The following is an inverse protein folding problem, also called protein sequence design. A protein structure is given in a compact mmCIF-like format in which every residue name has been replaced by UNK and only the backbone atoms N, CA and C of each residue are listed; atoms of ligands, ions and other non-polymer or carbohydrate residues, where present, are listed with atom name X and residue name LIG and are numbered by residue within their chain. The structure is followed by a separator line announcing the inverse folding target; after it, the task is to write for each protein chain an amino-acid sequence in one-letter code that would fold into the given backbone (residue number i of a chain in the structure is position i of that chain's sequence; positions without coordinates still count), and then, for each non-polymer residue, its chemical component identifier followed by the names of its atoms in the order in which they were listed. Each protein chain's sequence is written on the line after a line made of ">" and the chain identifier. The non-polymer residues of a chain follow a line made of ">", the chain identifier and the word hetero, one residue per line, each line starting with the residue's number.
data_IF_178990481555
#
_entry.id   IF_178990481555
#
_cell.length_a   1.000
_cell.length_b   1.000
_cell.length_c   1.000
_cell.angle_alpha   90.00
_cell.angle_beta   90.00
_cell.angle_gamma   90.00
#
_symmetry.space_group_name_H-M   'P 1'
#
loop_
_entity.id
_entity.type
_entity.pdbx_description
1 polymer ?
#
# COMPACT_ATOMS: atom_id res chain seq x y z
N UNK A 1 6.95 -5.78 10.09
CA UNK A 1 6.98 -6.99 8.85
C UNK A 1 6.99 -6.63 7.53
N UNK A 2 6.12 -6.09 7.18
CA UNK A 2 5.52 -5.55 5.81
C UNK A 2 7.04 -5.24 4.80
N UNK A 3 7.84 -3.78 5.77
CA UNK A 3 8.91 -3.36 5.18
C UNK A 3 10.06 -4.68 4.98
N UNK A 4 10.42 -5.22 5.80
CA UNK A 4 11.58 -6.35 6.05
C UNK A 4 11.46 -7.13 5.10
N UNK A 5 9.90 -8.09 4.45
CA UNK A 5 9.34 -8.44 4.06
C UNK A 5 9.78 -8.28 2.68
N UNK A 6 9.04 -7.17 2.36
CA UNK A 6 9.45 -6.55 1.16
C UNK A 6 11.18 -5.91 0.47
N UNK A 7 11.50 -4.78 1.26
CA UNK A 7 12.70 -4.12 1.06
C UNK A 7 13.52 -5.17 1.45
N UNK A 8 13.67 -5.84 2.58
CA UNK A 8 14.88 -6.95 2.52
C UNK A 8 14.95 -7.75 1.96
N UNK A 9 13.66 -9.06 1.50
CA UNK A 9 13.83 -9.53 0.00
C UNK A 9 14.88 -9.05 -1.18
N UNK A 10 14.10 -7.62 -1.65
CA UNK A 10 14.72 -7.03 -3.34
C UNK A 10 16.28 -7.12 -2.45
N UNK A 11 16.48 -6.61 -0.97
CA UNK A 11 17.92 -6.13 -1.08
C UNK A 11 18.71 -7.67 -0.94
N UNK A 12 17.95 -8.35 -0.31
CA UNK A 12 18.66 -9.60 0.07
C UNK A 12 19.13 -10.16 -1.61
N UNK A 13 18.19 -10.71 -2.63
CA UNK A 13 18.18 -10.79 -3.61
C UNK A 13 19.17 -9.96 -4.94
N UNK A 14 19.25 -8.77 -4.88
CA UNK A 14 20.20 -8.27 -5.61
C UNK A 14 21.59 -8.43 -5.19
N UNK A 15 21.79 -8.34 -3.34
CA UNK A 15 23.42 -8.77 -3.53
C UNK A 15 23.44 -10.46 -3.23
N UNK A 16 22.91 -11.45 -3.05
CA UNK A 16 22.85 -12.63 -3.84
C UNK A 16 23.42 -12.64 -5.20
N UNK A 17 22.58 -12.17 -6.21
CA UNK A 17 23.12 -12.25 -7.73
C UNK A 17 24.25 -11.77 -7.73
N UNK A 18 24.74 -10.13 -7.17
CA UNK A 18 25.72 -9.44 -6.88
C UNK A 18 27.19 -10.90 -6.19
N UNK A 19 27.00 -11.15 -5.19
CA UNK A 19 27.81 -12.43 -4.69
C UNK A 19 27.94 -13.59 -6.09
N UNK A 20 26.77 -13.84 -6.33
CA UNK A 20 27.17 -14.85 -7.18
C UNK A 20 27.57 -14.23 -8.63
N UNK A 21 27.96 -13.41 -9.22
CA UNK A 21 28.42 -12.58 -10.32
C UNK A 21 30.07 -12.57 -9.77
N UNK A 22 30.26 -12.06 -8.52
CA UNK A 22 31.30 -11.99 -7.89
C UNK A 22 32.47 -13.43 -7.81
N UNK A 23 31.60 -14.15 -7.37
CA UNK A 23 32.27 -15.20 -7.16
C UNK A 23 32.80 -16.44 -8.50
N UNK A 24 31.35 -16.28 -9.28
CA UNK A 24 31.73 -16.84 -10.61
C UNK A 24 31.83 -16.39 -12.05
N UNK A 25 31.56 -15.02 -12.46
CA UNK A 25 32.06 -14.45 -13.22
C UNK A 25 33.46 -13.23 -13.37
N UNK A 26 33.73 -12.68 -12.21
CA UNK A 26 34.58 -12.05 -11.48
C UNK A 26 35.77 -12.71 -10.52
N UNK A 27 35.49 -14.22 -10.45
CA UNK A 27 36.40 -14.87 -9.62
C UNK A 27 37.28 -14.08 -8.61
N UNK A 28 36.11 -13.84 -7.10
CA UNK A 28 36.61 -12.85 -6.31
C UNK A 28 37.36 -12.13 -6.78
N UNK A 29 37.64 -11.26 -7.97
CA UNK A 29 38.48 -9.96 -8.01
C UNK A 29 38.71 -9.16 -7.03
N UNK A 30 39.84 -8.41 -6.64
CA UNK A 30 39.86 -7.38 -5.76
C UNK A 30 38.91 -5.96 -6.40
N UNK A 31 39.34 -5.81 -7.88
CA UNK A 31 38.03 -4.57 -9.02
C UNK A 31 36.50 -5.09 -8.61
N UNK A 32 36.25 -6.48 -8.31
CA UNK A 32 34.70 -6.89 -8.30
C UNK A 32 34.38 -6.12 -7.09
N UNK A 33 35.29 -6.98 -6.29
CA UNK A 33 34.88 -6.09 -4.97
C UNK A 33 34.77 -4.82 -4.48
N UNK A 34 35.69 -3.78 -5.05
CA UNK A 34 35.97 -2.41 -5.16
C UNK A 34 34.16 -1.82 -5.86
N UNK A 35 34.35 -2.44 -7.06
CA UNK A 35 33.09 -2.44 -7.55
C UNK A 35 31.80 -2.42 -7.03
N UNK A 36 31.49 -3.71 -5.99
CA UNK A 36 30.90 -3.43 -4.91
C UNK A 36 29.77 -2.59 -4.16
N UNK A 37 31.62 -2.43 -3.20
CA UNK A 37 31.56 -1.41 -2.32
C UNK A 37 31.33 -0.33 -2.61
N UNK A 38 31.39 0.25 -4.13
CA UNK A 38 31.38 2.02 -4.65
C UNK A 38 29.58 1.81 -4.97
N UNK A 39 28.95 0.54 -5.40
CA UNK A 39 27.60 0.65 -5.50
C UNK A 39 26.69 0.96 -4.40
N UNK A 40 27.65 0.23 -3.84
CA UNK A 40 26.96 -0.10 -2.14
C UNK A 40 26.71 1.33 -1.79
N UNK A 41 27.83 2.32 -1.27
CA UNK A 41 28.38 2.99 -0.95
C UNK A 41 27.23 4.53 -2.02
N UNK A 42 27.18 4.16 -3.13
CA UNK A 42 26.50 5.47 -3.98
C UNK A 42 25.03 4.65 -3.43
N UNK A 43 24.57 3.70 -3.67
CA UNK A 43 23.21 3.35 -3.12
C UNK A 43 22.55 4.56 -1.54
N UNK A 44 23.79 3.68 -0.49
CA UNK A 44 23.76 4.64 0.66
C UNK A 44 23.68 6.09 0.56
N UNK A 45 24.22 6.95 -0.16
CA UNK A 45 24.33 8.54 -0.50
C UNK A 45 23.24 8.56 -1.39
N UNK A 46 22.54 7.25 -2.65
CA UNK A 46 21.18 8.03 -3.12
C UNK A 46 20.35 8.28 -2.50
N UNK A 47 20.03 6.93 -1.41
CA UNK A 47 18.78 7.00 -0.41
C UNK A 47 18.59 8.26 0.92
N UNK A 48 19.86 8.75 1.02
CA UNK A 48 19.87 9.82 1.53
C UNK A 48 20.33 11.33 1.35
N UNK A 49 20.38 11.34 -0.67
CA UNK A 49 20.07 13.00 -1.01
C UNK A 49 19.33 13.95 -0.07
N UNK A 50 17.74 13.96 -0.19
CA UNK A 50 16.90 14.41 -0.07
C UNK A 50 17.06 14.56 1.97
N UNK A 51 17.93 14.68 2.49
CA UNK A 51 18.20 14.63 3.99
C UNK A 51 18.00 13.12 4.89
N UNK A 52 19.05 13.07 5.82
CA UNK A 52 18.98 11.39 6.65
C UNK A 52 17.70 10.57 6.74
N UNK A 53 17.70 9.31 6.29
CA UNK A 53 16.61 8.75 6.10
C UNK A 53 17.33 7.06 7.00
N UNK A 54 17.27 7.29 8.49
CA UNK A 54 17.21 6.64 9.26
C UNK A 54 16.82 4.78 8.60
N UNK A 55 15.81 4.86 8.21
CA UNK A 55 14.91 3.71 8.46
C UNK A 55 15.59 2.75 6.61
N UNK A 56 15.51 3.63 5.72
CA UNK A 56 16.55 3.18 4.75
C UNK A 56 17.55 2.94 4.75
N UNK A 57 18.69 3.93 5.92
CA UNK A 57 20.17 3.73 5.77
C UNK A 57 20.37 1.88 6.63
N UNK A 58 19.21 2.07 7.62
CA UNK A 58 19.36 0.76 8.37
C UNK A 58 19.36 -0.40 8.08
N UNK A 59 18.43 -0.45 6.91
CA UNK A 59 17.81 -1.73 5.76
C UNK A 59 19.65 -1.60 4.76
N UNK A 60 19.98 -0.97 3.83
CA UNK A 60 21.06 -0.83 2.96
C UNK A 60 22.25 -0.96 4.06
N UNK A 61 21.97 -0.89 5.07
CA UNK A 61 23.80 -1.04 6.02
C UNK A 61 23.81 -2.69 6.73
N UNK A 62 22.38 -2.92 7.09
CA UNK A 62 22.17 -4.45 7.40
C UNK A 62 22.16 -5.72 6.91
N UNK A 63 21.08 -5.51 6.05
CA UNK A 63 20.90 -6.49 5.21
C UNK A 63 21.78 -6.92 3.76
N UNK A 64 22.40 -5.79 3.02
CA UNK A 64 23.84 -6.42 2.09
C UNK A 64 24.54 -7.04 2.69
N UNK A 65 25.68 -6.91 3.71
CA UNK A 65 26.42 -7.52 4.93
C UNK A 65 26.31 -8.61 4.78
N UNK A 66 25.33 -9.08 5.64
CA UNK A 66 24.54 -9.95 6.28
C UNK A 66 24.36 -10.74 5.62
N UNK A 67 23.87 -10.31 3.98
CA UNK A 67 23.14 -11.55 2.68
C UNK A 67 24.42 -11.91 2.51
N UNK A 68 25.59 -11.08 2.02
CA UNK A 68 26.92 -11.00 1.86
C UNK A 68 27.65 -12.13 2.54
N UNK A 69 27.44 -12.03 3.70
CA UNK A 69 28.17 -13.13 4.74
C UNK A 69 27.81 -14.24 4.64
N UNK A 70 26.28 -14.60 4.86
CA UNK A 70 25.92 -15.84 4.95
C UNK A 70 25.83 -16.58 3.20
N UNK A 71 26.11 -15.82 2.30
CA UNK A 71 25.77 -16.47 0.99
C UNK A 71 27.51 -16.86 0.79
N UNK A 72 28.23 -15.85 0.99
CA UNK A 72 29.92 -16.78 0.96
C UNK A 72 30.03 -18.24 1.73
N UNK A 73 29.37 -18.16 3.23
CA UNK A 73 29.86 -19.15 4.05
C UNK A 73 28.71 -20.59 3.02
N UNK A 74 27.57 -20.24 2.84
CA UNK A 74 26.42 -21.23 1.70
C UNK A 74 26.92 -21.69 0.93
N UNK A 75 27.37 -20.87 -0.08
CA UNK A 75 28.04 -20.88 -1.41
C UNK A 75 29.18 -21.92 -1.64
N UNK A 76 28.79 -23.60 -2.53
CA UNK A 76 29.20 -24.78 -2.33
C UNK A 76 30.20 -24.60 -3.22
N UNK A 77 31.76 -25.19 -2.68
CA UNK A 77 33.22 -24.55 -3.62
C UNK A 77 33.17 -24.62 -5.06
N UNK A 78 33.90 -23.59 -5.84
CA UNK A 78 34.02 -23.65 -7.18
C UNK A 78 34.03 -25.22 -8.05
N UNK A 79 34.64 -26.32 -7.17
CA UNK A 79 34.64 -27.47 -8.18
C UNK A 79 33.31 -28.19 -8.43
N UNK A 80 32.48 -27.86 -7.43
CA UNK A 80 31.26 -28.30 -7.63
C UNK A 80 30.26 -27.34 -8.66
N UNK A 81 30.43 -27.53 -9.96
CA UNK A 81 29.25 -27.49 -11.11
C UNK A 81 28.04 -27.51 -10.51
N UNK A 82 27.30 -26.53 -10.61
CA UNK A 82 25.81 -26.48 -10.66
C UNK A 82 25.24 -27.86 -11.64
N UNK A 83 24.64 -29.03 -10.36
CA UNK A 83 24.17 -29.72 -11.68
C UNK A 83 22.95 -29.46 -12.54
N UNK A 84 23.15 -29.38 -13.61
CA UNK A 84 22.08 -28.98 -14.79
C UNK A 84 20.78 -29.22 -14.17
N UNK A 85 20.60 -30.17 -13.51
CA UNK A 85 19.26 -30.18 -12.93
C UNK A 85 18.91 -29.40 -11.71
N UNK A 86 19.86 -29.54 -10.82
CA UNK A 86 19.70 -28.44 -9.78
C UNK A 86 19.52 -26.51 -10.20
N UNK A 87 19.55 -26.20 -11.64
CA UNK A 87 19.19 -24.90 -12.37
C UNK A 87 18.52 -25.11 -12.95
N UNK A 88 17.93 -26.16 -13.93
CA UNK A 88 16.90 -26.19 -14.91
C UNK A 88 15.75 -26.14 -14.26
N UNK A 89 15.33 -27.02 -13.10
CA UNK A 89 14.08 -27.39 -12.68
C UNK A 89 13.32 -26.26 -12.15
N UNK A 90 14.54 -25.60 -10.94
CA UNK A 90 13.76 -24.05 -10.15
C UNK A 90 13.24 -22.85 -11.28
N UNK A 91 14.51 -22.96 -12.30
CA UNK A 91 13.93 -21.92 -13.55
C UNK A 91 13.17 -22.10 -14.66
N UNK A 92 12.76 -23.77 -14.55
CA UNK A 92 11.72 -23.40 -15.52
C UNK A 92 10.11 -23.39 -14.93
N UNK A 93 10.56 -24.38 -13.23
CA UNK A 93 9.05 -23.70 -12.31
C UNK A 93 9.02 -22.91 -12.55
N UNK A 94 9.60 -21.50 -12.53
CA UNK A 94 9.43 -20.25 -12.12
C UNK A 94 9.25 -19.27 -13.34
N UNK A 95 9.70 -19.93 -14.04
CA UNK A 95 9.10 -19.51 -15.82
C UNK A 95 7.85 -19.82 -16.36
N UNK A 96 7.10 -21.07 -15.41
CA UNK A 96 6.19 -21.38 -16.09
C UNK A 96 5.01 -20.69 -15.15
N UNK A 97 5.60 -20.37 -14.15
CA UNK A 97 4.61 -20.08 -12.98
C UNK A 97 4.10 -18.34 -13.78
N UNK A 98 5.41 -17.76 -13.88
CA UNK A 98 5.27 -16.81 -14.36
C UNK A 98 4.59 -16.72 -15.51
N UNK A 99 4.55 -17.45 -16.47
CA UNK A 99 3.97 -17.24 -17.52
C UNK A 99 2.41 -17.64 -17.30
N UNK A 100 2.23 -18.52 -16.51
CA UNK A 100 0.55 -18.61 -16.11
C UNK A 100 0.04 -17.30 -15.53
N UNK A 101 0.62 -16.92 -14.97
CA UNK A 101 0.56 -15.68 -14.05
C UNK A 101 0.31 -14.28 -14.80
N UNK A 102 1.19 -14.31 -15.55
CA UNK A 102 0.75 -13.77 -16.96
C UNK A 102 -0.23 -13.69 -17.44
N UNK A 103 -1.38 -14.81 -17.55
CA UNK A 103 -2.25 -14.58 -18.19
C UNK A 103 -3.21 -13.56 -17.07
N UNK A 104 -3.00 -13.37 -15.73
CA UNK A 104 -4.29 -12.47 -15.03
C UNK A 104 -3.53 -11.20 -15.05
N UNK A 105 -2.38 -11.01 -15.71
CA UNK A 105 -1.79 -9.61 -15.18
C UNK A 105 -2.32 -8.24 -16.16
N UNK A 106 -3.09 -7.59 -15.40
CA UNK A 106 -4.03 -6.80 -15.83
C UNK A 106 -3.99 -5.57 -14.55
N UNK A 107 -4.70 -4.18 -14.89
CA UNK A 107 -4.67 -3.03 -13.80
C UNK A 107 -5.95 -3.69 -12.68
N UNK A 108 -6.05 -4.71 -12.22
CA UNK A 108 -7.11 -5.56 -11.37
C UNK A 108 -6.26 -6.78 -10.70
N UNK A 109 -5.08 -7.05 -11.21
CA UNK A 109 -4.89 -7.89 -10.68
C UNK A 109 -4.80 -8.17 -8.88
N UNK A 110 -4.36 -6.98 -8.32
CA UNK A 110 -4.17 -6.98 -6.94
C UNK A 110 -5.93 -7.05 -6.04
N UNK A 111 -6.42 -6.61 -7.17
CA UNK A 111 -7.70 -6.74 -6.87
C UNK A 111 -8.44 -7.90 -6.74
N UNK A 112 -8.54 -8.70 -7.74
CA UNK A 112 -8.34 -10.00 -7.54
C UNK A 112 -7.92 -10.66 -7.10
N UNK A 113 -6.92 -10.93 -6.58
CA UNK A 113 -5.82 -11.62 -5.26
C UNK A 113 -6.65 -11.09 -4.29
N UNK A 114 -6.93 -10.23 -3.60
CA UNK A 114 -7.47 -9.35 -2.60
C UNK A 114 -8.71 -10.06 -2.51
N UNK A 115 -9.50 -10.00 -3.55
CA UNK A 115 -11.30 -10.28 -3.34
C UNK A 115 -11.22 -12.00 -3.61
N UNK A 116 -10.46 -12.72 -4.34
CA UNK A 116 -10.84 -14.10 -4.10
C UNK A 116 -9.57 -14.82 -3.28
N UNK A 117 -8.53 -14.62 -2.93
CA UNK A 117 -7.62 -15.33 -2.39
C UNK A 117 -7.23 -14.67 -0.79
N UNK A 118 -7.43 -12.97 -0.85
CA UNK A 118 -6.78 -12.23 0.59
C UNK A 118 -8.48 -12.55 1.65
N UNK A 119 -9.31 -12.11 0.90
CA UNK A 119 -11.25 -12.02 1.85
C UNK A 119 -11.92 -13.45 1.35
N UNK A 120 -11.85 -14.23 0.94
CA UNK A 120 -12.16 -15.35 0.40
C UNK A 120 -12.00 -16.67 1.63
N UNK A 121 -11.47 -16.77 1.61
CA UNK A 121 -11.07 -17.46 2.98
C UNK A 121 -9.77 -17.53 4.28
N UNK A 122 -10.54 -18.20 5.33
CA UNK A 122 -9.95 -17.88 6.99
C UNK A 122 -8.54 -17.08 6.84
N UNK A 123 -7.53 -17.72 6.32
CA UNK A 123 -5.80 -17.66 6.52
C UNK A 123 -5.67 -15.79 5.83
N UNK A 124 -6.13 -16.24 4.49
CA UNK A 124 -6.52 -14.80 3.71
C UNK A 124 -6.85 -13.92 4.59
N UNK A 125 -7.73 -13.63 5.37
CA UNK A 125 -8.56 -12.58 6.27
C UNK A 125 -7.23 -12.24 7.66
N UNK A 126 -7.19 -13.58 8.21
CA UNK A 126 -6.20 -13.25 9.00
C UNK A 126 -4.52 -12.64 8.26
N UNK A 127 -4.40 -12.76 7.08
CA UNK A 127 -3.11 -11.69 6.54
C UNK A 127 -3.83 -10.45 6.28
N UNK A 128 -4.63 -10.13 5.92
CA UNK A 128 -5.21 -8.97 5.32
C UNK A 128 -5.96 -8.18 6.88
N UNK A 129 -6.21 -8.65 7.87
CA UNK A 129 -6.41 -8.39 9.22
C UNK A 129 -4.68 -7.91 9.63
N UNK A 130 -4.03 -8.60 9.69
CA UNK A 130 -2.65 -8.44 9.92
C UNK A 130 -2.34 -7.16 9.31
N UNK A 131 -2.06 -7.25 8.17
CA UNK A 131 -1.50 -5.92 7.01
C UNK A 131 -2.41 -4.37 7.81
N UNK A 132 -3.23 -4.95 7.80
CA UNK A 132 -4.30 -3.33 8.33
C UNK A 132 -4.27 -2.80 9.84
N UNK A 133 -4.07 -3.78 10.82
CA UNK A 133 -3.48 -3.79 11.86
C UNK A 133 -1.91 -3.24 12.51
N UNK A 134 -1.19 -3.59 11.65
CA UNK A 134 0.26 -3.44 12.00
C UNK A 134 1.28 -2.70 10.41
N UNK A 135 0.53 -2.45 9.66
CA UNK A 135 1.48 -2.31 8.44
C UNK A 135 0.77 -0.84 8.24
N UNK A 136 -0.12 -0.41 8.09
CA UNK A 136 -0.49 1.07 7.37
C UNK A 136 -0.25 1.80 8.68
N UNK A 137 -0.21 1.87 9.86
CA UNK A 137 -0.32 3.21 11.10
C UNK A 137 1.45 3.46 10.68
N UNK A 138 2.51 2.09 10.94
CA UNK A 138 3.77 2.40 9.98
C UNK A 138 3.82 3.42 8.79
N UNK A 139 3.20 2.82 8.03
CA UNK A 139 3.66 3.29 6.32
C UNK A 139 2.96 5.00 6.38
N UNK A 140 1.98 5.35 7.55
CA UNK A 140 1.97 6.74 7.29
C UNK A 140 3.41 7.53 7.51
N UNK A 141 4.07 7.60 8.00
CA UNK A 141 5.74 7.82 8.59
C UNK A 141 6.34 7.96 7.12
N UNK A 142 6.34 7.19 6.14
CA UNK A 142 6.58 6.98 5.18
C UNK A 142 6.51 7.27 4.04
N UNK A 143 5.21 7.84 4.23
CA UNK A 143 4.03 8.91 3.01
C UNK A 143 4.67 10.08 2.88
N UNK A 144 4.41 10.85 1.80
CA UNK A 144 4.55 12.34 1.31
C UNK A 144 3.74 13.16 1.58
N UNK A 145 4.10 14.41 2.11
CA UNK A 145 3.20 15.19 2.82
C UNK A 145 1.31 15.13 2.16
N UNK A 146 1.54 15.17 0.37
CA UNK A 146 0.43 15.02 -0.14
C UNK A 146 -0.36 13.58 -0.09
N UNK A 147 0.34 12.98 0.47
CA UNK A 147 -0.22 11.33 0.65
C UNK A 147 -0.84 11.28 2.10
N UNK A 148 -0.38 12.35 2.98
CA UNK A 148 -0.63 12.05 4.66
C UNK A 148 -2.48 12.31 4.64
N UNK A 149 -3.41 11.78 5.34
CA UNK A 149 -4.41 12.37 5.28
C UNK A 149 -4.92 13.78 6.16
N UNK A 150 -3.73 13.74 7.15
CA UNK A 150 -3.64 14.55 8.12
C UNK A 150 -2.43 15.34 8.13
N UNK A 151 -2.35 16.67 8.10
CA UNK A 151 -0.85 17.19 8.20
C UNK A 151 -1.04 18.49 8.76
N UNK A 152 -0.45 18.87 9.47
CA UNK A 152 -0.70 19.68 10.52
C UNK A 152 0.41 21.25 10.31
N UNK A 153 0.14 22.62 10.41
CA UNK A 153 0.55 23.33 10.29
C UNK A 153 0.79 24.38 11.11
N UNK A 154 1.94 24.78 11.76
CA UNK A 154 2.00 26.38 12.45
C UNK A 154 2.00 27.31 11.71
N UNK A 155 1.33 28.19 11.89
CA UNK A 155 1.51 30.11 11.61
C UNK A 155 2.25 30.45 12.35
N UNK A 156 3.24 31.55 11.82
CA UNK A 156 3.81 32.18 12.89
C UNK A 156 3.22 33.76 13.43
N UNK A 157 3.92 34.08 14.18
CA UNK A 157 3.49 35.47 15.02
C UNK A 157 3.92 36.49 14.44
N UNK A 158 4.29 36.11 13.24
CA UNK A 158 4.53 37.58 11.91
C UNK A 158 3.67 38.11 11.39
N UNK A 159 2.57 37.52 11.46
CA UNK A 159 1.40 37.77 10.45
C UNK A 159 0.32 38.50 11.39
N UNK A 160 -0.18 39.69 10.84
CA UNK A 160 -1.29 40.18 11.03
C UNK A 160 -2.58 39.30 11.15
N UNK A 161 -3.04 40.00 11.95
CA UNK A 161 -4.40 38.89 11.86
C UNK A 161 -5.92 38.74 10.74
N UNK A 162 -5.42 39.66 9.82
CA UNK A 162 -6.03 39.39 8.40
C UNK A 162 -5.39 38.38 8.07
N UNK A 163 -4.15 38.65 7.68
CA UNK A 163 -3.30 37.70 6.93
C UNK A 163 -3.52 36.32 7.29
N UNK A 164 -3.35 36.14 8.80
CA UNK A 164 -3.97 34.63 9.80
C UNK A 164 -5.15 34.14 9.35
N UNK A 165 -5.81 34.90 9.01
CA UNK A 165 -7.52 34.22 8.91
C UNK A 165 -7.76 34.31 7.89
N UNK A 166 -6.57 34.63 6.97
CA UNK A 166 -6.99 34.29 5.33
C UNK A 166 -5.70 33.14 5.06
N UNK A 167 -4.70 32.66 5.20
CA UNK A 167 -4.20 31.63 5.42
C UNK A 167 -4.70 30.70 5.82
N UNK A 168 -5.02 30.90 7.30
CA UNK A 168 -5.47 29.41 7.48
C UNK A 168 -6.92 29.18 6.84
N UNK A 169 -8.03 30.02 6.60
CA UNK A 169 -8.55 29.28 5.32
C UNK A 169 -8.32 28.68 4.30
N UNK A 170 -6.78 29.22 3.62
CA UNK A 170 -6.62 28.49 2.80
C UNK A 170 -5.37 27.29 3.10
N UNK A 171 -5.00 27.04 3.89
CA UNK A 171 -4.10 25.36 4.55
C UNK A 171 -5.69 24.89 4.85
N UNK A 172 -6.32 25.34 5.49
CA UNK A 172 -7.57 24.49 5.88
C UNK A 172 -8.12 23.46 4.57
N UNK A 173 -8.52 24.17 3.78
CA UNK A 173 -9.21 24.18 2.59
C UNK A 173 -8.13 23.62 1.73
N UNK A 174 -7.09 22.82 2.02
CA UNK A 174 -6.07 21.58 1.43
C UNK A 174 -5.61 21.12 2.44
N UNK A 175 -6.57 20.34 3.50
CA UNK A 175 -6.14 19.29 4.41
C UNK A 175 -5.13 19.56 5.37
N UNK A 176 -4.62 20.91 5.70
CA UNK A 176 -4.14 20.79 7.16
C UNK A 176 -4.61 21.63 7.78
N UNK A 177 -4.27 21.25 9.15
CA UNK A 177 -4.68 21.46 10.49
C UNK A 177 -3.78 22.32 10.80
N UNK A 178 -4.21 23.52 11.30
CA UNK A 178 -3.61 24.77 12.58
C UNK A 178 -3.53 24.12 13.84
N UNK A 179 -2.27 24.00 14.30
CA UNK A 179 -2.17 23.78 15.60
C UNK A 179 -1.13 24.93 16.10
N UNK A 180 -1.44 25.09 17.73
CA UNK A 180 -0.72 25.63 18.66
C UNK A 180 1.36 25.64 18.08
N UNK A 181 1.69 26.92 18.05
CA UNK A 181 2.93 27.31 18.00
C UNK A 181 3.68 26.46 19.45
N UNK A 182 4.93 25.89 18.98
CA UNK A 182 6.05 24.87 19.66
C UNK A 182 5.30 23.15 19.78
N UNK A 183 4.46 23.15 19.11
CA UNK A 183 4.46 22.05 18.51
C UNK A 183 5.14 21.34 17.50
N UNK A 184 5.53 19.67 17.03
CA UNK A 184 5.97 19.38 15.75
C UNK A 184 5.01 19.76 14.86
N UNK A 185 5.43 20.64 13.87
CA UNK A 185 4.35 20.51 12.40
C UNK A 185 4.92 19.89 11.26
N UNK A 186 4.09 19.41 10.60
CA UNK A 186 4.34 19.32 9.24
C UNK A 186 4.76 20.20 8.00
N UNK A 187 4.10 21.59 8.81
CA UNK A 187 4.39 22.99 7.46
C UNK A 187 4.40 23.82 8.72
N UNK A 188 5.62 25.34 8.68
CA UNK A 188 6.00 26.00 9.36
C UNK A 188 5.02 27.06 8.07
N UNK A 189 4.48 28.06 8.23
CA UNK A 189 4.32 29.18 7.40
C UNK A 189 4.62 30.49 8.29
N UNK A 190 5.61 31.14 7.67
CA UNK A 190 5.81 32.56 8.00
C UNK A 190 6.12 33.70 7.49
N UNK A 191 6.13 34.79 7.65
CA UNK A 191 6.05 36.06 6.65
C UNK A 191 7.81 36.68 6.85
N UNK A 192 8.45 36.67 5.63
CA UNK A 192 9.27 37.82 5.69
C UNK A 192 8.81 39.29 5.15
N UNK A 193 8.45 40.04 6.42
CA UNK A 193 8.34 41.37 6.27
C UNK A 193 8.97 42.71 5.63
N UNK A 194 10.19 41.71 5.46
CA UNK A 194 11.73 42.87 4.50
C UNK A 194 11.00 42.91 2.99
N UNK A 195 11.00 41.06 3.10
CA UNK A 195 10.74 40.62 1.29
C UNK A 195 9.06 40.37 0.96
N UNK A 196 8.36 40.66 1.41
CA UNK A 196 6.97 40.23 1.86
C UNK A 196 6.66 38.81 0.52
N UNK A 197 7.62 37.94 1.27
CA UNK A 197 7.29 36.35 0.59
C UNK A 197 6.91 35.72 1.85
N UNK A 198 6.15 35.00 1.77
CA UNK A 198 6.14 34.13 2.52
C UNK A 198 7.62 32.49 2.87
N UNK A 199 7.48 32.21 3.88
CA UNK A 199 8.63 31.42 4.11
C UNK A 199 7.97 29.92 4.55
N UNK A 200 7.97 29.03 4.04
CA UNK A 200 7.46 27.25 3.79
C UNK A 200 8.53 26.79 4.85
N UNK A 201 8.58 26.20 6.24
CA UNK A 201 9.21 25.48 6.60
C UNK A 201 8.95 24.08 6.74
N UNK A 202 9.72 22.70 6.78
CA UNK A 202 9.46 21.76 7.09
C UNK A 202 10.18 21.58 8.27
N UNK A 203 10.14 19.73 8.75
CA UNK A 203 11.16 19.28 9.70
C UNK A 203 12.19 19.32 9.30
N UNK A 204 12.34 19.50 8.12
CA UNK A 204 13.84 19.14 7.75
C UNK A 204 14.20 20.45 7.02
N UNK A 205 14.58 21.34 7.45
CA UNK A 205 15.21 22.58 7.32
C UNK A 205 15.42 23.52 5.64
N UNK A 206 14.72 22.73 5.22
CA UNK A 206 14.16 22.92 3.35
C UNK A 206 13.28 24.39 3.66
N UNK A 207 13.63 25.78 3.43
CA UNK A 207 12.57 26.52 3.76
C UNK A 207 12.53 26.76 2.16
N UNK A 208 11.42 27.16 1.77
CA UNK A 208 10.46 27.53 0.56
C UNK A 208 9.81 28.63 0.18
N UNK A 209 10.45 29.87 -0.12
CA UNK A 209 10.46 31.12 -0.29
C UNK A 209 9.07 31.15 -1.06
N UNK A 210 8.02 32.01 -1.30
CA UNK A 210 7.27 31.83 -2.30
C UNK A 210 6.24 33.47 -1.79
N UNK A 211 6.09 34.05 -3.38
CA UNK A 211 5.62 35.37 -3.16
C UNK A 211 4.21 34.74 -2.56
N UNK A 212 3.61 36.27 -1.82
CA UNK A 212 1.96 36.52 -1.61
C UNK A 212 0.95 36.24 -2.76
N UNK A 213 1.18 36.30 -3.76
CA UNK A 213 0.69 36.34 -5.38
C UNK A 213 0.28 34.97 -5.50
N UNK A 214 1.45 34.49 -5.30
CA UNK A 214 1.53 32.54 -5.94
C UNK A 214 0.38 31.84 -5.01
N UNK A 215 1.34 32.05 -3.78
CA UNK A 215 0.61 31.17 -2.46
C UNK A 215 -0.95 31.07 -2.53
N UNK A 216 -1.45 32.69 -2.56
CA UNK A 216 -3.25 32.85 -2.55
C UNK A 216 -3.70 32.68 -4.31
N UNK A 217 -2.78 32.78 -5.17
CA UNK A 217 -3.07 32.15 -6.35
C UNK A 217 -3.32 31.11 -6.52
N UNK A 218 -2.56 29.83 -6.42
CA UNK A 218 -2.31 28.78 -7.02
C UNK A 218 -1.60 27.55 -5.68
N UNK A 219 -2.09 27.77 -4.40
CA UNK A 219 -2.04 27.13 -2.77
C UNK A 219 -1.76 25.99 -2.99
N UNK A 220 -2.52 24.82 -3.93
CA UNK A 220 -2.34 23.30 -4.09
C UNK A 220 -0.91 23.70 -5.26
N UNK A 221 -0.60 24.10 -6.14
CA UNK A 221 0.85 23.88 -6.59
C UNK A 221 2.21 23.85 -5.88
N UNK A 222 1.86 25.58 -4.61
CA UNK A 222 3.09 25.82 -4.13
C UNK A 222 3.11 24.51 -2.69
N UNK A 223 1.68 24.09 -2.01
CA UNK A 223 1.92 23.00 -1.44
C UNK A 223 2.36 21.54 -1.45
N UNK A 224 2.31 21.33 -3.00
CA UNK A 224 2.46 20.26 -3.69
C UNK A 224 3.80 20.18 -3.81
N UNK A 225 4.71 21.70 -4.45
CA UNK A 225 5.91 21.87 -4.37
C UNK A 225 6.76 21.73 -3.36
N UNK A 226 6.49 22.41 -2.04
CA UNK A 226 6.67 21.88 -0.96
C UNK A 226 6.59 20.56 -0.06
N UNK A 227 5.74 19.69 -0.58
CA UNK A 227 5.67 18.12 0.03
C UNK A 227 6.53 17.74 -0.87
N UNK A 228 6.86 18.33 -1.99
CA UNK A 228 8.14 17.63 -3.00
C UNK A 228 9.64 17.82 -2.40
N UNK A 229 9.75 19.05 -1.98
CA UNK A 229 11.19 19.28 -1.48
C UNK A 229 10.79 18.46 0.02
N UNK A 230 10.04 18.03 0.95
CA UNK A 230 10.43 17.35 1.73
C UNK A 230 10.03 15.88 1.83
N UNK A 231 10.12 15.24 0.71
CA UNK A 231 10.22 14.18 0.57
C UNK A 231 11.21 13.32 0.19
N UNK A 232 12.18 12.99 1.85
CA UNK A 232 13.07 11.90 1.89
C UNK A 232 12.51 10.60 1.77
N UNK A 233 11.45 10.46 1.78
CA UNK A 233 11.13 8.80 1.91
C UNK A 233 10.99 8.30 0.24
N UNK A 234 10.64 9.09 -0.83
CA UNK A 234 10.81 8.71 -1.85
C UNK A 234 11.23 7.33 -2.67
N UNK A 235 12.98 7.14 -2.06
CA UNK A 235 13.51 6.22 -3.05
C UNK A 235 13.25 5.15 -1.87
N UNK A 236 13.00 5.12 -0.44
CA UNK A 236 12.61 4.14 0.59
C UNK A 236 11.24 3.61 0.01
N UNK A 237 10.39 4.07 -0.04
CA UNK A 237 8.96 3.76 -1.08
C UNK A 237 9.04 2.98 -2.32
N UNK A 238 9.70 3.34 -3.29
CA UNK A 238 9.99 2.38 -4.47
C UNK A 238 10.74 1.55 -4.31
N UNK A 239 12.03 1.61 -3.55
CA UNK A 239 13.20 -0.03 -2.88
C UNK A 239 11.57 -0.58 -2.11
N UNK A 240 11.12 -0.08 -1.60
CA UNK A 240 9.80 -1.33 -1.11
C UNK A 240 8.67 -1.64 -2.44
N UNK A 241 8.30 -0.76 -2.73
CA UNK A 241 7.46 -1.46 -4.12
C UNK A 241 8.22 -2.64 -4.95
N UNK A 242 9.55 -1.81 -5.68
CA UNK A 242 10.29 -3.10 -6.41
C UNK A 242 10.59 -4.24 -5.37
N UNK A 243 10.80 -4.01 -4.42
CA UNK A 243 11.34 -5.41 -3.10
C UNK A 243 9.69 -6.28 -2.78
N UNK A 244 8.27 -5.38 -3.15
CA UNK A 244 7.55 -6.15 -2.62
C UNK A 244 7.08 -7.60 -4.23
N UNK A 245 7.41 -6.09 -5.00
CA UNK A 245 6.54 -6.90 -6.61
C UNK A 245 7.99 -7.89 -7.62
N UNK A 246 9.10 -7.73 -7.05
CA UNK A 246 10.10 -8.75 -7.68
C UNK A 246 10.55 -8.99 -7.06
N UNK A 247 11.74 -9.14 -5.50
CA UNK A 247 12.10 -9.78 -4.77
C UNK A 247 11.07 -11.09 -3.79
N UNK A 248 10.47 -10.11 -3.24
CA UNK A 248 9.49 -11.10 -2.43
C UNK A 248 8.71 -12.43 -2.65
N UNK A 249 8.45 -12.03 -4.10
CA UNK A 249 7.80 -13.91 -5.11
C UNK A 249 8.97 -14.47 -5.39
N UNK A 250 10.13 -13.86 -5.61
CA UNK A 250 11.76 -14.56 -6.14
C UNK A 250 11.89 -15.45 -4.68
N UNK A 251 12.10 -14.58 -3.88
CA UNK A 251 12.34 -14.93 -2.61
C UNK A 251 11.41 -16.49 -1.68
N UNK A 252 10.33 -15.96 -1.98
CA UNK A 252 9.25 -16.74 -1.44
C UNK A 252 9.41 -18.01 -2.17
N UNK A 253 9.30 -17.92 -3.76
CA UNK A 253 9.71 -19.39 -4.36
C UNK A 253 10.59 -20.27 -4.11
N UNK A 254 11.63 -19.22 -4.23
CA UNK A 254 13.10 -19.98 -3.88
C UNK A 254 12.96 -20.76 -2.37
N UNK A 255 12.35 -20.45 -1.24
CA UNK A 255 12.50 -20.88 -0.39
C UNK A 255 11.00 -21.74 -0.20
N UNK A 256 9.65 -21.56 -0.60
CA UNK A 256 8.89 -22.84 -1.30
C UNK A 256 9.75 -24.05 -1.82
N UNK A 257 10.57 -23.88 -2.58
CA UNK A 257 11.05 -24.79 -3.87
C UNK A 257 12.05 -25.63 -2.82
N UNK A 258 12.73 -24.67 -1.83
CA UNK A 258 13.66 -25.93 -1.14
C UNK A 258 13.23 -26.37 0.13
N UNK A 259 12.14 -26.00 0.26
CA UNK A 259 10.90 -26.77 1.33
C UNK A 259 10.76 -28.14 1.15
N UNK A 260 9.80 -27.95 -0.43
CA UNK A 260 9.00 -28.74 -1.16
C UNK A 260 10.28 -30.03 -1.59
N UNK A 261 11.50 -29.84 -1.91
CA UNK A 261 12.49 -30.58 -2.68
C UNK A 261 13.06 -31.23 -1.30
N UNK A 262 13.06 -30.48 0.20
CA UNK A 262 13.44 -31.17 1.63
C UNK A 262 12.94 -32.69 1.91
N UNK A 263 11.71 -32.61 1.68
CA UNK A 263 11.26 -34.36 1.99
C UNK A 263 11.45 -35.01 0.91
N UNK A 264 11.31 -34.85 -0.25
CA UNK A 264 11.83 -35.89 -1.23
C UNK A 264 13.24 -36.40 -1.27
N UNK A 265 14.22 -35.54 -0.75
CA UNK A 265 15.98 -35.50 -0.64
C UNK A 265 16.06 -36.40 0.33
N UNK A 266 15.05 -36.53 1.09
CA UNK A 266 15.59 -38.00 2.06
C UNK A 266 15.24 -39.08 1.52
N UNK A 267 14.42 -39.43 0.48
CA UNK A 267 14.61 -40.60 0.28
C UNK A 267 14.50 -40.96 -1.49
N UNK A 268 14.62 -40.28 -2.17
CA UNK A 268 15.20 -40.20 -3.78
C UNK A 268 16.36 -38.87 -3.61
N UNK A 269 16.86 -39.32 -4.91
CA UNK A 269 18.25 -38.64 -5.37
C UNK A 269 17.87 -37.17 -5.52
N UNK A 270 19.04 -36.17 -5.76
CA UNK A 270 18.67 -35.16 -5.41
C UNK A 270 17.75 -34.32 -6.97
N UNK A 271 17.82 -34.69 -8.48
CA UNK A 271 17.73 -34.70 -8.84
C UNK A 271 16.42 -34.83 -9.33
N UNK A 272 15.88 -36.00 -8.64
CA UNK A 272 14.11 -36.99 -8.60
C UNK A 272 13.27 -35.36 -7.60
N UNK A 273 14.10 -34.98 -6.70
CA UNK A 273 13.69 -34.09 -5.72
C UNK A 273 13.83 -33.00 -6.25
N UNK A 274 14.33 -32.48 -7.05
CA UNK A 274 14.25 -31.15 -7.80
C UNK A 274 13.04 -30.76 -8.67
N UNK A 275 12.92 -32.50 -9.35
CA UNK A 275 11.63 -32.46 -10.34
C UNK A 275 10.44 -32.65 -9.52
N UNK A 276 10.14 -33.00 -8.54
CA UNK A 276 9.26 -33.30 -6.89
C UNK A 276 8.64 -31.46 -6.74
N UNK A 277 9.64 -30.82 -6.20
CA UNK A 277 9.88 -29.75 -5.94
C UNK A 277 9.03 -28.55 -7.24
N UNK A 278 9.60 -29.03 -8.33
CA UNK A 278 9.24 -27.96 -9.30
C UNK A 278 7.28 -28.32 -9.42
N UNK A 279 7.24 -29.93 -9.93
CA UNK A 279 5.87 -29.91 -9.56
C UNK A 279 4.89 -29.42 -8.82
N UNK A 280 5.40 -29.94 -7.93
CA UNK A 280 4.69 -29.06 -6.48
C UNK A 280 4.70 -27.76 -6.24
N UNK A 281 5.57 -27.09 -7.14
CA UNK A 281 5.55 -25.44 -6.79
C UNK A 281 4.10 -24.99 -7.95
N UNK A 282 4.62 -25.85 -9.27
CA UNK A 282 3.88 -25.14 -10.11
C UNK A 282 2.14 -25.65 -9.90
N UNK A 283 1.86 -27.09 -9.45
CA UNK A 283 0.63 -27.30 -8.61
C UNK A 283 0.28 -26.22 -7.74
N UNK A 284 0.94 -25.87 -6.89
CA UNK A 284 0.55 -24.73 -6.02
C UNK A 284 -0.11 -23.73 -6.43
N UNK A 285 1.07 -23.13 -7.37
CA UNK A 285 1.18 -21.44 -7.43
C UNK A 285 -0.04 -21.77 -8.75
N UNK A 286 -0.61 -22.62 -9.55
CA UNK A 286 -1.82 -22.74 -10.59
C UNK A 286 -3.12 -23.24 -9.60
N UNK A 287 -3.17 -23.96 -8.70
CA UNK A 287 -4.46 -24.28 -7.69
C UNK A 287 -4.59 -22.54 -7.49
N UNK A 288 -4.03 -21.58 -6.80
CA UNK A 288 -3.84 -20.31 -6.13
C UNK A 288 -4.24 -19.26 -7.05
N UNK A 289 -3.66 -19.83 -8.58
CA UNK A 289 -4.37 -18.85 -9.45
C UNK A 289 -6.05 -19.25 -10.18
N UNK A 290 -6.27 -20.43 -9.64
CA UNK A 290 -7.84 -20.50 -10.33
C UNK A 290 -8.80 -19.61 -10.12
N UNK A 291 -9.02 -19.29 -8.76
CA UNK A 291 -9.81 -18.53 -8.36
C UNK A 291 -9.65 -16.98 -8.70
N UNK A 292 -8.13 -16.73 -8.85
CA UNK A 292 -7.89 -15.04 -9.24
C UNK A 292 -8.03 -14.80 -11.16
N UNK A 293 -8.01 -15.99 -11.76
CA UNK A 293 -8.39 -16.36 -13.24
C UNK A 293 -10.13 -16.39 -13.17
N UNK A 294 -10.38 -16.88 -12.46
CA UNK A 294 -12.29 -17.21 -12.29
C UNK A 294 -12.98 -15.65 -12.41
N UNK A 295 -12.03 -14.98 -11.09
CA UNK A 295 -12.20 -13.41 -11.02
C UNK A 295 -11.78 -12.47 -12.31
N UNK A 296 -10.88 -12.64 -12.70
CA UNK A 296 -10.87 -12.44 -13.82
C UNK A 296 -11.40 -12.46 -15.12
N UNK A 297 -12.05 -13.78 -15.16
CA UNK A 297 -13.00 -13.70 -16.58
C UNK A 297 -14.50 -14.24 -16.37
N UNK A 298 -14.44 -13.71 -15.17
CA UNK A 298 -15.72 -14.10 -14.42
C UNK A 298 -17.31 -12.94 -15.86
N UNK A 299 -18.17 -13.79 -15.94
CA UNK A 299 -19.26 -13.20 -17.30
C UNK A 299 -20.10 -12.60 -16.27
N UNK A 300 -20.02 -11.13 -16.71
CA UNK A 300 -20.98 -10.27 -15.80
C UNK A 300 -21.90 -9.87 -17.43
N UNK A 301 -23.24 -10.01 -16.89
CA UNK A 301 -24.32 -9.60 -17.70
C UNK A 301 -24.25 -8.11 -18.34
N UNK A 302 -23.67 -8.00 -19.52
CA UNK A 302 -23.72 -6.49 -20.25
C UNK A 302 -24.80 -5.74 -19.74
N UNK A 303 -26.08 -6.42 -19.46
CA UNK A 303 -27.13 -5.23 -20.06
C UNK A 303 -27.74 -4.90 -18.04
N UNK A 304 -27.76 -5.99 -17.09
CA UNK A 304 -28.13 -5.96 -16.27
C UNK A 304 -27.18 -6.89 -14.76
N UNK A 305 -26.28 -5.92 -14.30
CA UNK A 305 -25.90 -6.59 -12.99
C UNK A 305 -26.62 -7.09 -12.06
N UNK A 306 -27.50 -5.97 -11.73
CA UNK A 306 -28.47 -6.88 -10.83
C UNK A 306 -28.58 -8.11 -10.77
N UNK A 307 -29.40 -8.47 -11.85
CA UNK A 307 -30.00 -9.91 -12.33
C UNK A 307 -28.71 -11.04 -11.72
N UNK A 308 -27.25 -10.27 -12.11
CA UNK A 308 -26.39 -11.53 -11.57
C UNK A 308 -25.98 -11.30 -9.80
N UNK A 309 -26.49 -10.79 -9.45
CA UNK A 309 -26.84 -10.57 -7.85
C UNK A 309 -27.52 -12.02 -7.20
N UNK A 310 -28.28 -12.65 -8.36
CA UNK A 310 -29.08 -13.92 -7.68
C UNK A 310 -28.21 -15.22 -8.09
N UNK A 311 -26.90 -14.99 -8.81
CA UNK A 311 -26.29 -16.26 -9.06
C UNK A 311 -25.87 -16.83 -7.86
N UNK A 312 -25.73 -18.32 -7.97
CA UNK A 312 -25.17 -19.46 -6.75
C UNK A 312 -23.79 -19.10 -6.59
N UNK A 313 -22.54 -18.14 -7.43
CA UNK A 313 -21.46 -18.19 -7.33
C UNK A 313 -21.08 -16.52 -7.26
N UNK A 314 -20.21 -16.71 -5.96
CA UNK A 314 -20.10 -15.42 -5.04
C UNK A 314 -18.68 -14.94 -5.84
N UNK A 315 -18.24 -15.60 -6.94
CA UNK A 315 -17.11 -15.02 -7.66
C UNK A 315 -18.25 -13.65 -8.98
N UNK A 316 -19.29 -14.76 -9.39
CA UNK A 316 -19.97 -13.64 -10.32
C UNK A 316 -20.40 -12.69 -9.64
N UNK A 317 -21.42 -13.07 -8.67
CA UNK A 317 -21.57 -11.99 -7.45
C UNK A 317 -20.74 -11.03 -7.17
N UNK A 318 -19.54 -10.97 -6.98
CA UNK A 318 -18.84 -10.30 -6.49
C UNK A 318 -18.40 -9.09 -7.71
N UNK A 319 -18.27 -9.49 -9.18
CA UNK A 319 -17.87 -9.11 -10.33
C UNK A 319 -19.17 -8.30 -11.07
N UNK A 320 -20.60 -8.63 -10.71
CA UNK A 320 -21.65 -8.05 -10.60
C UNK A 320 -22.14 -6.49 -9.62
N UNK A 321 -21.17 -6.64 -8.54
CA UNK A 321 -21.29 -5.29 -7.71
C UNK A 321 -20.18 -4.34 -8.16
N UNK A 322 -19.00 -4.75 -8.50
CA UNK A 322 -17.85 -4.21 -9.03
C UNK A 322 -18.79 -3.39 -10.47
N UNK A 323 -19.21 -4.21 -11.25
CA UNK A 323 -19.79 -3.19 -12.90
C UNK A 323 -20.44 -2.64 -11.82
N UNK A 324 -21.69 -2.70 -11.08
CA UNK A 324 -22.47 -1.84 -10.62
C UNK A 324 -21.73 -0.46 -9.78
N UNK A 325 -20.78 -0.83 -9.49
CA UNK A 325 -19.78 0.53 -8.69
C UNK A 325 -19.29 1.67 -9.99
N UNK A 326 -18.27 0.88 -11.10
CA UNK A 326 -18.15 1.58 -11.92
C UNK A 326 -18.65 2.36 -12.96
N UNK A 327 -19.76 0.99 -13.04
CA UNK A 327 -21.32 1.84 -13.99
C UNK A 327 -22.07 2.94 -13.11
N UNK A 328 -21.75 2.85 -11.77
CA UNK A 328 -22.56 4.16 -10.72
C UNK A 328 -24.12 3.78 -10.71
N UNK A 329 -24.39 2.58 -10.99
CA UNK A 329 -25.54 2.23 -10.93
C UNK A 329 -26.31 1.54 -9.35
N UNK A 330 -27.19 2.13 -9.18
CA UNK A 330 -28.02 2.00 -8.00
C UNK A 330 -28.57 0.50 -7.76
N UNK A 331 -27.93 -0.56 -6.75
CA UNK A 331 -28.58 -1.46 -7.01
C UNK A 331 -29.02 -2.18 -5.48
N UNK A 332 -29.38 -0.95 -4.74
CA UNK A 332 -29.90 -1.08 -3.48
C UNK A 332 -31.15 -2.17 -3.44
N UNK A 333 -32.15 -1.99 -4.43
CA UNK A 333 -33.39 -3.33 -4.17
C UNK A 333 -32.48 -3.94 -4.34
N UNK A 334 -32.06 -4.93 -5.25
CA UNK A 334 -31.51 -6.02 -5.21
C UNK A 334 -30.75 -6.33 -3.98
N UNK A 335 -30.09 -5.97 -4.10
CA UNK A 335 -29.11 -6.13 -2.78
C UNK A 335 -29.75 -6.28 -1.38
N UNK A 336 -30.88 -5.54 -1.29
CA UNK A 336 -32.02 -5.74 0.25
C UNK A 336 -32.44 -6.48 -0.24
N UNK A 337 -32.98 -7.42 -1.38
CA UNK A 337 -33.67 -8.59 -1.50
C UNK A 337 -32.56 -9.77 -1.63
N UNK A 338 -31.63 -10.07 -1.96
CA UNK A 338 -30.62 -11.12 -1.76
C UNK A 338 -29.88 -10.66 -0.35
N UNK A 339 -30.05 -9.89 0.39
CA UNK A 339 -29.06 -9.88 2.12
C UNK A 339 -28.04 -9.67 1.55
N UNK A 340 -27.77 -8.62 0.77
CA UNK A 340 -25.78 -8.61 0.32
C UNK A 340 -24.96 -8.30 1.33
N UNK A 341 -26.23 -7.21 2.21
CA UNK A 341 -25.37 -6.49 3.52
C UNK A 341 -24.99 -7.41 4.62
N UNK A 342 -25.54 -8.43 4.69
CA UNK A 342 -25.28 -9.79 5.48
C UNK A 342 -24.23 -11.07 4.70
N UNK A 343 -23.79 -10.69 3.77
CA UNK A 343 -23.78 -12.06 2.73
C UNK A 343 -22.19 -12.56 4.07
N UNK A 344 -21.84 -13.62 3.76
CA UNK A 344 -20.86 -14.39 4.62
C UNK A 344 -19.56 -13.97 3.44
N UNK A 345 -19.62 -13.77 2.72
CA UNK A 345 -18.15 -13.28 1.74
C UNK A 345 -17.94 -11.52 1.55
N UNK A 346 -16.81 -11.65 2.45
CA UNK A 346 -16.33 -10.05 3.39
C UNK A 346 -16.36 -8.91 1.46
N UNK A 347 -15.35 -10.02 0.41
CA UNK A 347 -15.96 -8.87 -0.92
C UNK A 347 -17.03 -8.46 -1.25
N UNK A 348 -18.53 -9.39 -1.42
CA UNK A 348 -19.49 -8.79 -1.64
C UNK A 348 -19.83 -7.21 -0.29
N UNK A 349 -19.44 -7.86 0.55
CA UNK A 349 -20.11 -6.33 1.62
C UNK A 349 -19.03 -5.52 1.15
N UNK A 350 -17.76 -5.28 0.68
CA UNK A 350 -16.87 -4.30 0.08
C UNK A 350 -17.14 -3.91 -0.68
N UNK A 351 -17.76 -4.85 -2.10
CA UNK A 351 -18.05 -4.08 -3.26
C UNK A 351 -19.66 -3.34 -3.04
N UNK A 352 -20.42 -4.22 -2.07
CA UNK A 352 -21.78 -3.17 -1.99
C UNK A 352 -21.73 -1.80 -1.14
N UNK A 353 -20.98 -1.71 -0.56
CA UNK A 353 -20.74 -0.58 0.11
C UNK A 353 -19.94 0.74 -0.77
N UNK A 354 -19.23 -0.42 -2.02
CA UNK A 354 -18.77 0.76 -2.16
C UNK A 354 -19.57 1.70 -3.37
N UNK A 355 -20.53 0.57 -3.96
CA UNK A 355 -21.71 0.80 -5.14
C UNK A 355 -22.48 1.92 -4.73
N UNK A 356 -23.04 1.24 -3.03
CA UNK A 356 -23.93 2.47 -2.27
C UNK A 356 -23.90 4.11 -2.63
N UNK A 357 -21.90 4.55 -2.81
CA UNK A 357 -22.01 5.43 -3.10
C UNK A 357 -23.04 6.13 -3.99
N UNK A 358 -23.37 5.63 -4.76
CA UNK A 358 -24.10 6.22 -6.44
C UNK A 358 -25.41 5.79 -5.66
N UNK A 359 -26.12 5.25 -5.17
CA UNK A 359 -27.12 5.26 -4.73
C UNK A 359 -28.23 6.05 -4.47
N UNK A 360 -29.37 6.06 -5.27
CA UNK A 360 -30.45 6.94 -4.83
C UNK A 360 -31.35 6.58 -4.53
N UNK A 361 -31.81 5.31 -4.17
CA UNK A 361 -32.71 4.57 -2.95
C UNK A 361 -32.63 4.96 -1.89
N UNK A 362 -33.67 5.91 -0.69
CA UNK A 362 -33.60 5.93 0.38
C UNK A 362 -32.88 4.79 1.39
N UNK A 363 -33.68 3.64 1.08
CA UNK A 363 -32.94 2.61 2.04
C UNK A 363 -31.42 2.56 1.63
N UNK A 364 -30.85 2.83 1.13
CA UNK A 364 -29.22 2.79 0.90
C UNK A 364 -28.78 3.39 2.01
N UNK A 365 -28.70 4.18 2.78
CA UNK A 365 -28.67 4.71 4.04
C UNK A 365 -28.56 4.19 5.58
N UNK A 366 -30.15 3.31 5.26
CA UNK A 366 -29.58 2.03 6.23
C UNK A 366 -28.63 1.11 6.13
N UNK A 367 -28.77 0.79 4.71
CA UNK A 367 -27.01 -0.58 4.64
C UNK A 367 -25.97 0.01 4.62
N UNK A 368 -26.03 1.58 4.54
CA UNK A 368 -24.21 1.98 4.40
C UNK A 368 -24.07 2.45 6.14
N UNK A 369 -24.85 2.41 6.69
CA UNK A 369 -24.67 2.67 8.30
C UNK A 369 -24.52 1.41 8.86
N UNK A 370 -25.37 0.07 8.75
CA UNK A 370 -24.80 -1.30 8.67
C UNK A 370 -23.66 -1.89 8.44
N UNK A 371 -23.17 -1.33 7.46
CA UNK A 371 -21.87 -1.69 6.71
C UNK A 371 -20.71 -0.86 7.41
N UNK A 372 -20.82 -0.15 7.95
CA UNK A 372 -19.84 1.24 8.48
C UNK A 372 -19.63 0.21 10.04
N UNK A 373 -20.30 -0.49 10.85
CA UNK A 373 -20.73 -1.05 11.79
C UNK A 373 -20.19 -2.78 11.39
N UNK A 374 -19.65 -3.21 10.00
CA UNK A 374 -18.73 -4.20 10.14
C UNK A 374 -18.21 -4.43 10.00
N UNK A 375 -17.56 -5.87 11.24
CA UNK A 375 -16.20 -5.85 12.01
C UNK A 375 -15.03 -6.21 11.20
N UNK A 376 -15.14 -6.06 10.04
CA UNK A 376 -13.90 -6.36 8.72
C UNK A 376 -13.99 -4.87 8.74
N UNK A 377 -12.87 -4.25 8.96
CA UNK A 377 -11.91 -2.81 8.95
C UNK A 377 -12.20 -2.07 7.44
N UNK A 378 -11.70 -3.46 6.47
CA UNK A 378 -11.77 -2.88 5.02
C UNK A 378 -13.35 -2.61 4.40
N UNK A 379 -14.43 -2.94 4.89
CA UNK A 379 -15.83 -2.60 4.66
C UNK A 379 -16.16 -1.66 5.18
N UNK A 380 -16.07 -1.57 6.54
CA UNK A 380 -16.18 -0.47 7.56
C UNK A 380 -15.95 1.31 7.25
N UNK A 381 -14.67 0.76 6.49
CA UNK A 381 -13.91 1.89 5.38
C UNK A 381 -14.42 2.35 4.12
N UNK A 382 -14.98 1.53 3.74
CA UNK A 382 -15.58 1.68 2.29
C UNK A 382 -17.16 2.42 2.67
N UNK A 383 -17.68 1.71 3.42
CA UNK A 383 -19.34 2.49 3.94
C UNK A 383 -19.09 3.62 4.56
N UNK A 384 -17.84 4.10 4.80
CA UNK A 384 -18.08 5.87 5.60
C UNK A 384 -16.76 6.43 4.41
N UNK A 385 -16.47 5.65 3.33
CA UNK A 385 -16.03 6.39 1.84
C UNK A 385 -17.27 6.82 1.00
N UNK A 386 -18.14 5.86 1.26
CA UNK A 386 -19.52 5.86 0.14
C UNK A 386 -20.45 7.30 0.92
N UNK A 387 -20.66 7.09 2.10
CA UNK A 387 -20.85 8.00 2.83
C UNK A 387 -20.97 9.46 2.58
N UNK A 388 -19.31 9.69 2.47
CA UNK A 388 -18.71 10.89 2.05
C UNK A 388 -18.98 11.10 0.89
N UNK A 389 -19.37 10.64 -0.01
CA UNK A 389 -19.05 10.49 -1.95
C UNK A 389 -20.25 10.84 -1.78
N UNK A 390 -21.67 10.27 -1.28
CA UNK A 390 -23.20 10.97 -1.37
C UNK A 390 -23.09 12.07 -1.46
N UNK A 391 -22.51 13.30 -0.16
CA UNK A 391 -22.09 14.57 -0.05
C UNK A 391 -23.62 15.03 0.63
N UNK A 392 -24.09 14.43 1.45
CA UNK A 392 -25.12 14.38 2.24
C UNK A 392 -24.74 14.39 3.54
N UNK A 393 -24.78 16.41 4.04
CA UNK A 393 -23.97 16.48 5.16
C UNK A 393 -25.05 15.85 6.37
N UNK A 394 -26.36 15.34 6.22
CA UNK A 394 -26.71 14.87 7.25
C UNK A 394 -26.29 13.72 8.26
N UNK A 395 -25.58 12.97 7.73
CA UNK A 395 -24.74 11.73 8.12
C UNK A 395 -23.11 12.31 9.06
N UNK A 396 -22.92 13.87 8.90
CA UNK A 396 -21.77 13.82 9.69
C UNK A 396 -21.21 13.81 10.87
N UNK A 397 -22.85 14.06 11.98
CA UNK A 397 -23.30 13.35 13.31
C UNK A 397 -23.04 11.93 13.45
N UNK A 398 -23.71 10.90 12.70
CA UNK A 398 -22.80 9.63 12.31
C UNK A 398 -21.48 9.11 12.20
N UNK A 399 -20.74 9.94 11.31
CA UNK A 399 -19.67 9.72 10.97
C UNK A 399 -18.80 10.10 12.37
N UNK A 400 -18.42 11.52 12.92
CA UNK A 400 -17.67 11.73 14.07
C UNK A 400 -18.75 10.69 15.36
N UNK A 401 -19.52 10.19 15.71
CA UNK A 401 -19.90 9.09 16.36
C UNK A 401 -19.09 7.95 15.81
N UNK A 402 -18.55 7.48 14.88
CA UNK A 402 -18.05 6.14 14.63
C UNK A 402 -16.61 6.37 15.09
N UNK A 403 -15.90 7.62 14.21
CA UNK A 403 -14.82 7.79 14.66
C UNK A 403 -14.27 7.83 15.98
N UNK A 404 -15.00 8.11 17.17
CA UNK A 404 -15.12 8.62 18.57
C UNK A 404 -14.89 7.42 19.08
N UNK A 405 -15.91 6.42 18.05
CA UNK A 405 -16.16 4.95 19.03
C UNK A 405 -15.04 3.70 18.33
N UNK A 406 -14.61 4.15 16.97
CA UNK A 406 -13.65 3.35 16.29
C UNK A 406 -12.28 2.57 17.16
N UNK A 407 -12.37 1.22 17.52
CA UNK A 407 -11.04 1.33 18.17
C UNK A 407 -10.15 1.33 17.15
N UNK A 408 -10.03 1.38 15.80
CA UNK A 408 -9.21 0.67 14.80
C UNK A 408 -8.70 2.39 14.05
N UNK A 409 -7.86 2.44 13.94
CA UNK A 409 -6.68 4.07 13.12
C UNK A 409 -7.76 4.22 12.09
N UNK A 410 -7.11 2.91 11.36
CA UNK A 410 -7.85 2.72 9.64
C UNK A 410 -9.47 3.53 9.22
N UNK A 411 -10.06 2.99 10.17
CA UNK A 411 -11.48 3.13 10.20
C UNK A 411 -11.58 4.87 10.61
N UNK A 412 -11.10 5.32 11.91
CA UNK A 412 -10.84 6.76 12.24
C UNK A 412 -10.57 7.88 11.09
N UNK A 413 -9.49 7.57 10.19
CA UNK A 413 -8.78 7.74 8.89
C UNK A 413 -10.10 7.84 7.99
N UNK A 414 -10.74 6.85 7.52
CA UNK A 414 -11.94 6.93 6.51
C UNK A 414 -12.71 7.51 6.91
N UNK A 415 -13.03 7.97 8.11
CA UNK A 415 -14.30 8.33 8.95
C UNK A 415 -13.81 10.26 8.95
N UNK A 416 -13.03 10.44 9.04
CA UNK A 416 -11.91 11.66 9.14
C UNK A 416 -12.45 12.20 7.65
N UNK A 417 -11.82 11.30 6.53
CA UNK A 417 -11.39 11.82 5.05
C UNK A 417 -13.04 11.65 4.56
N UNK A 418 -14.45 10.98 4.98
CA UNK A 418 -15.40 11.24 4.54
C UNK A 418 -16.07 12.75 5.20
N UNK A 419 -16.13 13.03 6.09
CA UNK A 419 -15.91 14.27 6.79
C UNK A 419 -15.75 14.95 5.76
N UNK A 420 -14.08 15.52 5.37
CA UNK A 420 -13.47 16.08 5.07
C UNK A 420 -14.09 16.66 3.23
N UNK A 421 -14.70 15.18 2.95
CA UNK A 421 -15.21 15.11 1.53
C UNK A 421 -16.54 16.03 1.28
N UNK A 422 -17.07 15.62 2.43
CA UNK A 422 -18.57 16.09 3.13
C UNK A 422 -18.47 18.14 3.14
N UNK A 423 -17.06 18.62 3.07
CA UNK A 423 -17.11 19.91 3.85
C UNK A 423 -16.80 20.27 5.21
N UNK A 424 -16.85 18.91 5.75
CA UNK A 424 -16.95 19.65 7.15
C UNK A 424 -15.53 19.75 7.32
N UNK A 425 -15.22 21.66 8.85
CA UNK A 425 -14.33 21.90 9.11
C UNK A 425 -14.23 21.46 10.55
N UNK A 426 -12.72 21.19 10.90
CA UNK A 426 -12.94 21.07 12.50
C UNK A 426 -12.85 22.28 12.87
N UNK A 427 -14.36 22.61 14.01
CA UNK A 427 -14.52 23.82 14.36
C UNK A 427 -13.58 24.73 15.18
N UNK A 428 -12.45 23.81 15.75
CA UNK A 428 -11.40 24.54 16.95
C UNK A 428 -10.27 23.80 16.62
N UNK A 429 -8.99 24.58 16.71
CA UNK A 429 -7.68 23.87 16.96
C UNK A 429 -7.82 22.76 18.23
N UNK A 430 -7.04 21.57 17.64
CA UNK A 430 -7.14 20.65 18.40
C UNK A 430 -6.06 20.88 19.90
N UNK A 431 -7.32 20.23 20.84
CA UNK A 431 -5.99 20.22 22.22
C UNK A 431 -5.23 18.88 22.12
N UNK A 432 -3.94 19.42 21.90
CA UNK A 432 -2.74 18.67 22.48
C UNK A 432 -2.34 18.16 23.70
N UNK A 433 -3.22 17.54 24.13
CA UNK A 433 -2.13 16.49 25.90
C UNK A 433 -1.67 15.49 25.22
N UNK A 434 -0.14 15.33 25.97
CA UNK A 434 0.45 14.91 26.02
C UNK A 434 0.55 13.99 27.05
#
# INVERSE_FOLDING_TARGET
>A
LFFTLSLGSGLSLVTLIGVWLWDRAFRRSRKATFFYLLIWGVSLFIVNDNGWNPAASAYLVVVPPVTWVAAIQLLPARTTLLSPSGVIWPVSAAIILALLWGLVLDGNMFTNIRDHLLLANRAGRSINEAYYAYTLFPAEAFKSLDQKQIRTCVLGDTLDRAEWNRLERTIRAHDYLPIPAGHPADLTIDLDIKEKRFSLGGSHQTVLSVAERELFGSPGKVLAAFSRSQDRNRMFRTLTLAGLLLGFPLVLFAFLFSVMGSLPNLFLSVAASDVIAAILCIGVGAILLVPVYQGHTAPVAPADPAMSLSASSAITRIAALRQACDNRRDITVEARKHGTARSPHVAERYWLARSLAYAKDPGSHAMLSALADDPVPIVACQALWAMGTRKDRAVVPEIIDRINTASHWYIQMYGYRALRTLGWVQPRSPQLSY
#
